data_IF_822150152282
#
_entry.id   IF_822150152282
#
_cell.length_a   1.000
_cell.length_b   1.000
_cell.length_c   1.000
_cell.angle_alpha   90.00
_cell.angle_beta   90.00
_cell.angle_gamma   90.00
#
_symmetry.space_group_name_H-M   'P 1'
#
loop_
_entity.id
_entity.type
_entity.pdbx_description
1 polymer ?
#
# COMPACT_ATOMS: atom_id res chain seq x y z
N UNK A 1 6.31 2.10 4.64
CA UNK A 1 4.99 1.79 4.71
C UNK A 1 4.64 0.15 3.72
N UNK A 2 4.61 -0.89 4.44
CA UNK A 2 4.15 -1.83 3.94
C UNK A 2 2.21 -2.26 3.37
N UNK A 3 1.96 -1.86 2.39
CA UNK A 3 0.64 -2.03 2.05
C UNK A 3 -0.15 -3.09 1.14
N UNK A 4 -1.21 -3.64 1.81
CA UNK A 4 -1.81 -4.79 0.88
C UNK A 4 -3.23 -4.30 0.64
N UNK A 5 -3.91 -3.82 -0.27
CA UNK A 5 -5.18 -3.55 -0.36
C UNK A 5 -5.74 -5.03 -1.12
N UNK A 6 -7.08 -5.26 -0.61
CA UNK A 6 -7.82 -6.20 -1.20
C UNK A 6 -9.20 -5.21 -1.87
N UNK A 7 -9.54 -5.69 -3.18
CA UNK A 7 -10.75 -5.02 -3.79
C UNK A 7 -11.33 -6.20 -4.11
N UNK A 8 -12.54 -6.70 -4.28
CA UNK A 8 -13.91 -7.33 -4.77
C UNK A 8 -15.15 -7.25 -5.34
N UNK A 9 -15.77 -7.20 -5.84
CA UNK A 9 -16.54 -7.08 -6.55
C UNK A 9 -17.56 -7.98 -6.02
N UNK A 10 -19.05 -8.03 -5.99
CA UNK A 10 -19.75 -8.77 -4.96
C UNK A 10 -20.22 -9.85 -6.60
N UNK A 11 -20.50 -9.28 -7.66
CA UNK A 11 -20.96 -10.26 -9.08
C UNK A 11 -19.26 -11.14 -9.22
N UNK A 12 -17.93 -10.56 -9.21
CA UNK A 12 -16.86 -11.22 -9.35
C UNK A 12 -16.41 -12.49 -8.35
N UNK A 13 -16.10 -13.73 -8.60
CA UNK A 13 -15.57 -14.94 -8.13
C UNK A 13 -14.51 -14.73 -8.06
N UNK A 14 -13.52 -13.09 -7.39
CA UNK A 14 -12.01 -13.13 -7.47
C UNK A 14 -11.80 -11.73 -6.71
N UNK A 15 -10.88 -11.73 -6.14
CA UNK A 15 -10.52 -10.16 -5.34
C UNK A 15 -8.97 -10.27 -6.34
N UNK A 16 -9.11 -8.64 -6.36
CA UNK A 16 -7.50 -8.10 -6.65
C UNK A 16 -6.36 -8.00 -5.14
N UNK A 17 -5.35 -8.39 -5.27
CA UNK A 17 -5.01 -7.73 -4.14
C UNK A 17 -3.74 -7.32 -4.91
N UNK A 18 -3.36 -5.80 -4.13
CA UNK A 18 -2.28 -4.80 -4.68
C UNK A 18 -1.39 -4.83 -3.14
N UNK A 19 -0.05 -5.38 -3.31
CA UNK A 19 0.87 -5.25 -2.58
C UNK A 19 1.95 -4.08 -3.23
N UNK A 20 2.11 -2.93 -2.31
CA UNK A 20 3.14 -1.93 -2.55
C UNK A 20 3.95 -1.92 -1.09
N UNK A 21 5.22 -1.95 -1.25
CA UNK A 21 6.54 -1.40 -0.95
C UNK A 21 6.83 0.16 -0.83
N UNK A 22 6.75 1.03 0.16
CA UNK A 22 7.06 2.45 0.16
C UNK A 22 8.32 2.48 0.78
N UNK A 23 9.40 3.58 0.65
CA UNK A 23 10.33 3.86 1.56
C UNK A 23 10.86 4.62 1.29
N UNK A 24 11.38 5.45 1.78
CA UNK A 24 12.24 6.75 1.53
C UNK A 24 13.45 7.08 2.88
N UNK A 25 14.68 7.39 2.86
CA UNK A 25 14.95 8.15 3.98
C UNK A 25 14.82 9.24 4.84
N UNK A 26 14.67 9.36 6.16
CA UNK A 26 14.32 10.09 6.95
C UNK A 26 14.62 11.85 6.65
N UNK A 27 16.13 11.46 6.02
CA UNK A 27 16.81 13.37 5.32
C UNK A 27 16.14 13.24 4.23
N UNK A 28 15.59 12.47 3.79
CA UNK A 28 14.85 13.00 2.06
C UNK A 28 13.65 13.81 2.29
N UNK A 29 12.66 13.58 3.89
CA UNK A 29 11.41 13.89 3.99
C UNK A 29 11.69 15.31 5.18
N UNK A 30 12.50 15.94 5.27
CA UNK A 30 12.79 16.77 6.37
C UNK A 30 11.79 18.29 5.80
N UNK A 31 11.57 18.10 4.62
CA UNK A 31 10.10 19.37 4.48
C UNK A 31 9.29 18.84 5.01
N UNK A 32 8.78 17.54 5.59
CA UNK A 32 7.10 17.57 6.17
C UNK A 32 7.48 17.68 7.65
N UNK A 33 6.14 17.81 8.36
CA UNK A 33 6.11 18.60 9.57
C UNK A 33 6.36 17.05 10.72
N UNK A 34 6.85 16.57 11.79
CA UNK A 34 7.06 15.70 12.51
C UNK A 34 5.84 14.89 12.72
N UNK A 35 4.83 15.89 12.96
CA UNK A 35 3.31 14.77 13.31
C UNK A 35 3.27 13.97 12.50
N UNK A 36 3.19 14.62 10.54
CA UNK A 36 3.28 13.82 9.28
C UNK A 36 3.61 12.32 9.74
N UNK A 37 5.07 12.99 9.69
CA UNK A 37 5.98 11.57 9.81
C UNK A 37 5.68 10.09 10.45
N UNK A 38 5.01 10.76 11.48
CA UNK A 38 4.51 9.86 13.02
C UNK A 38 3.01 9.08 12.38
N UNK A 39 2.62 9.69 11.56
CA UNK A 39 1.40 9.05 10.53
C UNK A 39 1.42 8.19 10.13
N UNK A 40 1.22 7.43 9.98
CA UNK A 40 1.39 5.88 8.60
C UNK A 40 0.32 6.66 7.64
N UNK A 41 -0.85 7.38 7.93
CA UNK A 41 -2.07 7.36 6.72
C UNK A 41 -1.83 8.66 6.36
N UNK A 42 -0.77 9.32 6.75
CA UNK A 42 -0.15 11.13 6.08
C UNK A 42 0.72 10.76 5.48
N UNK A 43 2.22 10.06 5.80
CA UNK A 43 3.35 9.76 5.60
C UNK A 43 3.32 9.04 4.56
N UNK A 44 2.54 8.14 3.84
CA UNK A 44 2.40 6.91 2.79
C UNK A 44 2.78 7.69 1.11
N UNK A 45 1.63 8.70 1.11
CA UNK A 45 1.49 9.32 0.23
C UNK A 45 2.95 9.92 -0.76
N UNK A 46 3.74 10.49 1.00
CA UNK A 46 5.52 11.32 0.32
C UNK A 46 6.24 10.20 0.02
N UNK A 47 5.91 8.92 0.46
CA UNK A 47 6.96 7.54 0.35
C UNK A 47 7.17 7.11 -1.12
N UNK A 48 8.00 7.25 -1.67
CA UNK A 48 8.01 6.58 -3.15
C UNK A 48 7.85 5.18 -3.30
N UNK A 49 7.26 4.90 -4.10
CA UNK A 49 6.98 3.35 -4.42
C UNK A 49 8.35 2.51 -4.70
N UNK A 50 8.52 1.58 -4.44
CA UNK A 50 10.26 0.82 -4.10
C UNK A 50 9.51 -0.65 -5.33
N UNK A 51 8.33 -1.37 -4.57
CA UNK A 51 8.07 -2.56 -5.46
C UNK A 51 6.31 -2.19 -5.28
N UNK A 52 5.70 -2.89 -6.19
CA UNK A 52 4.28 -3.16 -6.63
C UNK A 52 4.11 -4.37 -6.97
N UNK A 53 3.27 -5.24 -6.54
CA UNK A 53 2.73 -6.22 -6.84
C UNK A 53 1.03 -6.30 -7.22
N UNK A 54 0.44 -7.17 -8.24
CA UNK A 54 -1.15 -7.03 -8.35
C UNK A 54 -0.64 -8.51 -8.85
N UNK A 55 -2.22 -8.86 -7.85
CA UNK A 55 -2.17 -10.27 -8.09
C UNK A 55 -3.97 -10.43 -8.29
N UNK A 56 -4.25 -11.63 -8.88
CA UNK A 56 -5.88 -11.95 -8.70
C UNK A 56 -5.94 -13.12 -7.79
N UNK A 57 -6.41 -13.35 -6.90
CA UNK A 57 -7.18 -14.24 -5.95
C UNK A 57 -8.40 -15.09 -6.40
N UNK A 58 -8.37 -15.71 -6.46
CA UNK A 58 -9.45 -16.83 -6.97
C UNK A 58 -10.31 -17.44 -5.46
N UNK A 59 -11.12 -17.45 -4.71
CA UNK A 59 -11.54 -18.66 -3.43
C UNK A 59 -11.09 -19.99 -3.63
N UNK A 60 -10.66 -20.64 -2.83
CA UNK A 60 -10.74 -22.21 -3.75
C UNK A 60 -12.23 -22.86 -3.27
N UNK A 61 -12.23 -23.64 -3.85
CA UNK A 61 -13.78 -24.70 -4.21
C UNK A 61 -13.38 -25.28 -2.88
N UNK A 62 -14.61 -24.90 -1.75
CA UNK A 62 -14.21 -26.06 -1.05
C UNK A 62 -15.47 -27.25 -1.19
#
# INVERSE_FOLDING_TARGET
VCDTRLVGDNDANFFIREWSLREAKVADLEHLPPEVLLDGNQVWASLPIIELKNEKITPMST
#
